data_IF_227719632770
#
_entry.id   IF_227719632770
#
_cell.length_a   1.000
_cell.length_b   1.000
_cell.length_c   1.000
_cell.angle_alpha   90.00
_cell.angle_beta   90.00
_cell.angle_gamma   90.00
#
_symmetry.space_group_name_H-M   'P 1'
#
loop_
_entity.id
_entity.type
_entity.pdbx_description
1 polymer ?
#
# COMPACT_ATOMS: atom_id res chain seq x y z
N UNK A 1 -17.17 -1.20 -8.48
CA UNK A 1 -16.25 -0.21 -7.31
C UNK A 1 -15.37 0.06 -7.41
N UNK A 2 -14.27 -0.26 -7.26
CA UNK A 2 -12.98 0.08 -7.02
C UNK A 2 -12.06 0.63 -8.73
N UNK A 3 -12.14 -0.53 -9.27
CA UNK A 3 -12.41 -0.19 -10.92
C UNK A 3 -12.54 1.29 -11.26
N UNK A 4 -14.06 1.08 -10.94
CA UNK A 4 -14.74 2.37 -11.57
C UNK A 4 -14.47 3.54 -10.74
N UNK A 5 -14.52 3.80 -9.18
CA UNK A 5 -13.26 4.69 -8.88
C UNK A 5 -12.01 5.26 -9.41
N UNK A 6 -11.15 4.48 -9.37
CA UNK A 6 -9.98 4.67 -10.59
C UNK A 6 -10.04 5.23 -11.74
N UNK A 7 -10.65 4.58 -12.61
CA UNK A 7 -11.50 5.64 -13.70
C UNK A 7 -11.67 7.08 -13.91
N UNK A 8 -12.54 7.21 -12.76
CA UNK A 8 -13.35 8.63 -12.30
C UNK A 8 -12.03 9.46 -12.03
N UNK A 9 -11.07 9.01 -11.40
CA UNK A 9 -9.83 9.85 -10.98
C UNK A 9 -8.87 10.35 -11.86
N UNK A 10 -8.87 8.95 -13.18
CA UNK A 10 -7.73 9.77 -13.96
C UNK A 10 -8.48 10.77 -15.17
N UNK A 11 -7.51 11.70 -15.03
CA UNK A 11 -7.63 13.13 -15.87
C UNK A 11 -7.74 13.87 -14.51
N UNK A 12 -8.52 13.96 -13.51
CA UNK A 12 -8.73 14.78 -12.29
C UNK A 12 -8.54 14.40 -11.21
N UNK A 13 -7.93 13.76 -11.01
CA UNK A 13 -6.74 14.13 -9.58
C UNK A 13 -5.12 14.07 -9.94
N UNK A 14 -4.41 14.41 -9.29
CA UNK A 14 -2.99 14.46 -9.54
C UNK A 14 -1.94 12.77 -10.08
N UNK A 15 -1.54 12.76 -10.74
CA UNK A 15 -1.00 11.84 -11.41
C UNK A 15 -0.24 10.94 -10.66
N UNK A 16 0.57 11.41 -9.63
CA UNK A 16 1.58 10.47 -8.36
C UNK A 16 0.57 9.65 -7.57
N UNK A 17 0.17 9.80 -7.20
CA UNK A 17 -2.03 9.66 -5.93
C UNK A 17 -2.26 8.47 -7.02
N UNK A 18 -2.83 8.95 -8.46
CA UNK A 18 -3.54 7.83 -9.06
C UNK A 18 -2.80 6.74 -9.70
N UNK A 19 -1.31 6.86 -10.07
CA UNK A 19 -0.21 5.71 -9.92
C UNK A 19 -0.23 4.73 -9.31
N UNK A 20 -0.20 5.54 -7.89
CA UNK A 20 0.13 4.25 -6.52
C UNK A 20 -0.98 3.97 -6.54
N UNK A 21 -2.16 4.45 -6.69
CA UNK A 21 -3.18 3.17 -6.62
C UNK A 21 -3.78 2.31 -7.65
N UNK A 22 -3.21 2.78 -8.76
CA UNK A 22 -3.14 1.74 -10.30
C UNK A 22 -2.04 0.37 -9.54
N UNK A 23 -0.85 0.78 -9.33
CA UNK A 23 -0.13 -0.14 -8.90
C UNK A 23 -0.15 -0.79 -8.03
N UNK A 24 -0.92 0.07 -6.62
CA UNK A 24 -1.50 -1.24 -5.69
C UNK A 24 -2.70 -2.00 -5.93
N UNK A 25 -3.57 -1.63 -6.93
CA UNK A 25 -4.55 -2.62 -7.26
C UNK A 25 -3.67 -3.82 -8.27
N UNK A 26 -2.83 -3.63 -9.34
CA UNK A 26 -2.55 -4.36 -10.31
C UNK A 26 -1.79 -5.38 -9.30
N UNK A 27 -1.36 -5.02 -8.20
CA UNK A 27 -0.36 -6.25 -7.13
C UNK A 27 -1.39 -6.88 -6.20
N UNK A 28 -1.99 -5.79 -5.50
CA UNK A 28 -3.17 -6.67 -4.35
C UNK A 28 -4.15 -7.36 -4.25
N UNK A 29 -4.27 -6.90 -5.55
CA UNK A 29 -6.20 -7.06 -6.17
C UNK A 29 -6.17 -8.70 -6.18
N UNK A 30 -5.56 -9.41 -6.22
CA UNK A 30 -5.61 -10.68 -6.53
C UNK A 30 -5.48 -11.83 -5.13
N UNK A 31 -4.19 -11.43 -4.66
CA UNK A 31 -3.98 -11.45 -2.85
C UNK A 31 -5.54 -11.37 -2.38
N UNK A 32 -5.49 -9.92 -1.85
CA UNK A 32 -6.23 -9.86 -1.19
C UNK A 32 -8.14 -10.03 -1.54
N UNK A 33 -8.20 -10.42 -2.73
CA UNK A 33 -9.62 -11.30 -2.73
C UNK A 33 -9.88 -12.88 -2.67
N UNK A 34 -8.40 -13.32 -3.12
CA UNK A 34 -8.09 -15.00 -2.45
C UNK A 34 -8.47 -15.18 -0.92
N UNK A 35 -7.79 -13.86 -0.31
CA UNK A 35 -7.33 -14.11 1.05
C UNK A 35 -8.91 -14.20 2.15
N UNK A 36 -10.41 -13.64 1.64
CA UNK A 36 -11.66 -13.51 1.93
C UNK A 36 -12.20 -14.83 1.33
N UNK A 37 -11.53 -15.42 0.55
CA UNK A 37 -12.51 -16.45 -0.10
C UNK A 37 -12.23 -17.96 0.47
N UNK A 38 -12.08 -18.11 1.44
CA UNK A 38 -11.74 -19.33 2.42
C UNK A 38 -11.25 -20.46 1.87
N UNK A 39 -10.30 -19.82 0.30
CA UNK A 39 -9.22 -21.35 -0.08
C UNK A 39 -8.99 -22.16 0.67
N UNK A 40 -8.06 -23.10 -0.18
CA UNK A 40 -6.62 -24.00 0.76
C UNK A 40 -6.21 -23.20 1.34
N UNK A 41 -5.60 -21.90 0.94
CA UNK A 41 -4.56 -21.14 2.01
C UNK A 41 -5.38 -20.73 3.77
N UNK A 42 -6.88 -20.09 3.34
CA UNK A 42 -7.28 -20.38 4.98
C UNK A 42 -7.30 -21.44 6.10
N UNK A 43 -7.73 -22.75 5.27
CA UNK A 43 -7.41 -23.87 5.58
C UNK A 43 -6.39 -23.98 6.65
N UNK A 44 -5.46 -24.05 5.48
CA UNK A 44 -4.16 -25.00 5.61
C UNK A 44 -3.37 -23.62 7.21
N UNK A 45 -4.11 -22.26 7.07
CA UNK A 45 -3.56 -20.99 8.04
C UNK A 45 -3.79 -21.69 9.46
N UNK A 46 -5.51 -21.73 9.48
CA UNK A 46 -5.95 -22.20 10.09
C UNK A 46 -5.30 -23.84 11.17
N UNK A 47 -5.06 -24.59 10.32
CA UNK A 47 -4.69 -26.31 10.77
C UNK A 47 -2.91 -26.15 11.19
N UNK A 48 -2.04 -24.77 10.23
CA UNK A 48 -0.58 -24.89 10.80
C UNK A 48 0.06 -23.55 11.10
N UNK A 49 -0.81 -22.60 11.15
CA UNK A 49 -0.49 -21.35 11.00
C UNK A 49 0.59 -20.50 9.99
N UNK A 50 0.46 -19.21 10.48
CA UNK A 50 1.09 -18.53 9.33
C UNK A 50 2.66 -18.47 9.63
N UNK A 51 2.98 -19.07 8.06
CA UNK A 51 5.05 -18.41 7.80
C UNK A 51 5.20 -17.17 8.51
N UNK A 52 6.39 -17.17 9.42
CA UNK A 52 6.69 -15.69 9.66
C UNK A 52 7.35 -14.62 8.69
N UNK A 53 7.71 -15.24 7.79
CA UNK A 53 8.19 -14.36 6.65
C UNK A 53 6.73 -13.60 5.96
N UNK A 54 5.61 -14.45 6.13
CA UNK A 54 4.05 -14.17 5.44
C UNK A 54 3.92 -12.74 6.13
N UNK A 55 4.18 -13.12 7.69
CA UNK A 55 3.02 -12.08 8.08
C UNK A 55 3.71 -11.03 8.27
N UNK A 56 5.21 -11.18 8.25
CA UNK A 56 6.20 -9.69 8.40
C UNK A 56 6.01 -8.99 7.07
N UNK A 57 6.12 -9.48 5.79
CA UNK A 57 5.50 -9.03 4.99
C UNK A 57 4.45 -8.38 4.78
N UNK A 58 3.45 -8.85 5.54
CA UNK A 58 1.93 -8.40 5.38
C UNK A 58 2.12 -7.28 6.33
N UNK A 59 2.46 -7.39 7.32
CA UNK A 59 2.54 -5.89 8.87
C UNK A 59 3.26 -4.75 7.52
N UNK A 60 4.40 -4.89 6.75
CA UNK A 60 5.04 -3.96 5.84
C UNK A 60 4.23 -2.96 4.92
N UNK A 61 3.85 -4.26 4.15
CA UNK A 61 2.64 -3.66 2.91
C UNK A 61 1.43 -2.93 3.82
N UNK A 62 1.08 -3.42 4.80
CA UNK A 62 0.30 -2.44 5.62
C UNK A 62 0.63 -0.88 6.18
N UNK A 63 1.93 -1.01 6.56
CA UNK A 63 2.33 0.09 6.90
C UNK A 63 2.77 1.36 5.57
N UNK A 64 3.37 0.26 4.76
CA UNK A 64 2.95 1.06 3.57
C UNK A 64 2.07 1.63 2.64
N UNK A 65 1.07 0.75 2.92
CA UNK A 65 -0.60 1.52 2.92
C UNK A 65 -1.47 3.04 3.72
N UNK A 66 -0.11 3.01 4.84
CA UNK A 66 -0.47 3.84 6.39
C UNK A 66 0.11 5.29 5.13
N UNK A 67 1.26 5.13 4.77
CA UNK A 67 2.39 6.18 4.41
C UNK A 67 1.46 6.75 2.97
N UNK A 68 1.48 6.13 1.61
CA UNK A 68 0.43 6.04 1.12
C UNK A 68 -0.54 6.81 1.09
N UNK A 69 -1.70 6.81 2.61
CA UNK A 69 -2.50 7.55 2.56
C UNK A 69 -2.23 8.71 2.99
N UNK A 70 -1.23 8.59 4.01
CA UNK A 70 -0.61 9.71 5.00
C UNK A 70 0.20 11.02 3.14
N UNK A 71 0.77 10.15 2.37
CA UNK A 71 1.29 11.17 1.60
C UNK A 71 0.28 11.69 0.52
N UNK A 72 -1.65 11.35 0.55
CA UNK A 72 -2.64 11.75 -0.70
C UNK A 72 -3.19 13.02 0.52
N UNK A 73 -3.27 12.10 1.84
CA UNK A 73 -3.63 13.66 2.53
C UNK A 73 -2.69 15.16 2.79
N UNK A 74 -1.62 14.67 2.49
CA UNK A 74 -0.47 16.00 2.19
C UNK A 74 -0.65 16.77 0.81
N UNK A 75 -0.96 16.08 -0.18
CA UNK A 75 -0.81 16.43 -1.35
C UNK A 75 -2.38 16.77 -1.66
N UNK A 76 -3.78 16.48 -1.11
CA UNK A 76 -5.06 17.37 -0.72
C UNK A 76 -4.97 18.21 0.23
N UNK A 77 -4.16 18.29 0.92
CA UNK A 77 -4.07 19.65 1.76
C UNK A 77 -3.24 20.74 1.04
N UNK A 78 -2.57 20.63 -0.15
CA UNK A 78 -1.83 21.73 -0.81
C UNK A 78 -0.18 21.47 -0.58
N UNK A 79 0.18 20.18 0.20
CA UNK A 79 1.65 20.03 0.62
C UNK A 79 2.23 21.30 1.79
N UNK A 80 1.36 22.62 1.83
CA UNK A 80 2.47 23.79 2.98
C UNK A 80 3.39 23.26 3.92
N UNK A 81 2.45 23.19 5.20
CA UNK A 81 3.47 23.13 6.84
C UNK A 81 3.61 21.61 6.80
N UNK A 82 3.09 20.63 5.81
CA UNK A 82 3.08 19.23 6.11
C UNK A 82 4.03 18.81 5.15
N UNK A 83 4.88 19.53 3.97
CA UNK A 83 5.73 19.13 2.99
C UNK A 83 6.79 18.53 4.32
N UNK A 84 7.23 17.40 3.98
CA UNK A 84 8.63 16.93 4.33
C UNK A 84 7.80 15.93 5.85
N UNK A 85 6.71 15.68 6.43
CA UNK A 85 6.16 15.02 7.31
C UNK A 85 6.07 13.54 7.14
N UNK A 86 5.72 13.40 5.56
CA UNK A 86 5.78 12.20 5.34
C UNK A 86 7.05 11.48 5.56
N UNK A 87 8.13 11.90 4.39
CA UNK A 87 9.74 11.44 4.49
C UNK A 87 10.41 11.16 5.94
N UNK A 88 9.97 11.94 7.14
CA UNK A 88 10.48 12.26 8.26
C UNK A 88 9.86 10.65 8.48
N UNK A 89 8.49 10.17 8.50
CA UNK A 89 8.15 9.01 9.14
C UNK A 89 8.71 7.71 8.44
N UNK A 90 9.05 7.88 7.50
CA UNK A 90 9.52 6.63 6.44
C UNK A 90 10.77 6.50 6.76
N UNK A 91 11.81 7.83 7.37
CA UNK A 91 12.48 7.69 7.66
C UNK A 91 13.15 6.75 9.29
N UNK A 92 12.27 7.19 10.03
CA UNK A 92 11.73 6.76 11.08
C UNK A 92 11.65 5.33 11.50
N UNK A 93 10.64 5.39 10.54
CA UNK A 93 10.14 3.48 10.72
C UNK A 93 10.15 2.55 9.49
N UNK A 94 11.89 3.28 9.11
CA UNK A 94 12.24 2.26 7.75
C UNK A 94 12.27 1.00 7.84
N UNK A 95 12.54 0.53 9.29
CA UNK A 95 12.90 -1.17 9.41
C UNK A 95 11.17 -1.78 9.49
N UNK A 96 10.44 -0.78 9.57
CA UNK A 96 9.22 -1.61 9.25
C UNK A 96 7.94 -1.39 8.39
N UNK A 97 8.76 -0.95 7.36
CA UNK A 97 8.41 -0.33 5.87
C UNK A 97 8.72 -1.45 5.04
N UNK A 98 8.06 -1.51 3.35
CA UNK A 98 8.52 -2.09 2.33
C UNK A 98 9.55 -1.73 2.01
N UNK A 99 10.51 -2.42 1.28
CA UNK A 99 11.88 -2.11 0.56
C UNK A 99 11.59 -1.40 -0.53
N UNK A 100 11.36 -0.46 -0.58
CA UNK A 100 11.64 0.67 -1.67
C UNK A 100 12.72 0.42 -2.98
N UNK A 101 12.54 0.29 -3.58
CA UNK A 101 13.25 -0.43 -4.90
C UNK A 101 14.08 0.64 -5.13
N UNK A 102 15.32 0.86 -4.70
CA UNK A 102 16.52 1.99 -5.11
C UNK A 102 16.46 1.75 -6.88
N UNK A 103 16.17 3.03 -7.20
CA UNK A 103 15.92 3.50 -8.74
C UNK A 103 17.94 3.60 -8.58
N UNK A 104 18.67 2.39 -9.49
CA UNK A 104 19.79 2.29 -9.70
C UNK A 104 19.66 3.89 -10.66
N UNK A 105 20.59 4.63 -10.45
CA UNK A 105 21.53 5.33 -10.89
C UNK A 105 21.40 5.03 -12.46
#
# INVERSE_FOLDING_TARGET
MVSEMLEKLQGKAPPEPVNMLLEFREYSWKPLSSFVHGGIHAIHRHSKGYPLPLLEQMVRISNGVSVMVGMLVVILHGGGEQRGKIPKIQRAFADCLPETKSQIS
#
